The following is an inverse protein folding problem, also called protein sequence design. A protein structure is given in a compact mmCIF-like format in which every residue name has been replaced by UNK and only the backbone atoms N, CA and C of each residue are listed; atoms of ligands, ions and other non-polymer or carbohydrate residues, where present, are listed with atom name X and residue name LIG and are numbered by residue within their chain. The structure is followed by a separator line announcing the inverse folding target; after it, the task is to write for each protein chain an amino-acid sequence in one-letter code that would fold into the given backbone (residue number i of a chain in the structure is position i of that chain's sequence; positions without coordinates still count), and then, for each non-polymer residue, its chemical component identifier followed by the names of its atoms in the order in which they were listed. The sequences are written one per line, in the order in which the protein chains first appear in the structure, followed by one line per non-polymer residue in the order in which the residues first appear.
data_IF_187539404264
#
_entry.id   IF_187539404264
#
_cell.length_a   1.000
_cell.length_b   1.000
_cell.length_c   1.000
_cell.angle_alpha   90.00
_cell.angle_beta   90.00
_cell.angle_gamma   90.00
#
_symmetry.space_group_name_H-M   'P 1'
#
loop_
_entity.id
_entity.type
_entity.pdbx_description
1 polymer ?
#
# COMPACT_ATOMS: atom_id res chain seq x y z
N UNK A 1 -21.12 11.04 -0.11
CA UNK A 1 -21.01 10.07 0.67
C UNK A 1 -19.15 8.92 0.83
N UNK A 2 -19.17 8.72 -0.10
CA UNK A 2 -17.65 8.51 0.11
C UNK A 2 -16.61 8.69 0.55
N UNK A 3 -16.41 10.11 -0.47
CA UNK A 3 -15.10 11.28 -0.01
C UNK A 3 -14.76 11.23 1.49
N UNK A 4 -16.11 11.45 1.99
CA UNK A 4 -15.98 11.86 3.81
C UNK A 4 -15.15 10.52 4.53
N UNK A 5 -15.31 9.10 4.16
CA UNK A 5 -14.51 8.62 4.69
C UNK A 5 -13.43 7.91 4.54
N UNK A 6 -12.87 8.26 3.32
CA UNK A 6 -11.14 8.24 3.10
C UNK A 6 -10.11 9.26 3.41
N UNK A 7 -11.07 10.32 3.46
CA UNK A 7 -10.32 11.66 4.14
C UNK A 7 -10.33 11.19 5.44
N UNK A 8 -10.82 10.99 5.83
CA UNK A 8 -11.13 10.37 7.95
C UNK A 8 -9.77 9.26 7.85
N UNK A 9 -9.74 8.74 6.87
CA UNK A 9 -8.88 7.09 7.62
C UNK A 9 -7.37 7.79 7.27
N UNK A 10 -7.10 9.15 6.25
CA UNK A 10 -5.83 9.65 5.58
C UNK A 10 -5.57 10.12 7.08
N UNK A 11 -6.39 10.80 7.80
CA UNK A 11 -6.13 12.06 9.17
C UNK A 11 -5.83 10.67 10.44
N UNK A 12 -6.77 10.17 10.52
CA UNK A 12 -6.40 8.80 11.41
C UNK A 12 -4.61 8.59 11.05
N UNK A 13 -4.55 7.95 10.09
CA UNK A 13 -3.20 7.46 9.87
C UNK A 13 -2.16 8.81 10.42
N UNK A 14 -2.24 10.12 10.04
CA UNK A 14 -1.24 11.23 9.76
C UNK A 14 -1.34 11.36 11.26
N UNK A 15 -2.29 11.58 11.89
CA UNK A 15 -2.34 11.88 13.49
C UNK A 15 -1.65 10.69 13.84
N UNK A 16 -1.81 9.27 14.19
CA UNK A 16 -0.49 8.28 14.53
C UNK A 16 0.72 8.51 13.98
N UNK A 17 1.55 8.51 12.92
CA UNK A 17 2.22 9.24 12.67
C UNK A 17 3.08 10.46 13.06
N UNK A 18 2.15 10.99 13.37
CA UNK A 18 2.88 12.43 14.69
C UNK A 18 3.36 12.07 15.79
N UNK A 19 2.24 11.22 16.28
CA UNK A 19 2.08 10.82 17.69
C UNK A 19 3.33 10.17 17.85
N UNK A 20 4.00 9.12 16.71
CA UNK A 20 4.99 8.51 16.90
C UNK A 20 6.68 8.82 16.27
N UNK A 21 6.21 10.85 16.61
CA UNK A 21 7.22 11.01 15.66
C UNK A 21 8.06 10.69 14.35
N UNK A 22 6.98 9.92 12.86
CA UNK A 22 7.81 9.36 12.26
C UNK A 22 7.36 10.71 10.73
N UNK A 23 8.69 11.08 10.73
CA UNK A 23 8.48 12.25 9.25
C UNK A 23 8.18 11.24 7.95
N UNK A 24 6.86 12.11 7.44
CA UNK A 24 6.41 11.94 5.61
C UNK A 24 6.34 12.95 5.26
N UNK A 25 6.00 12.35 3.79
CA UNK A 25 5.54 13.52 3.02
C UNK A 25 4.22 13.29 2.05
N UNK A 26 3.52 14.20 1.89
CA UNK A 26 1.69 13.59 2.03
C UNK A 26 1.84 13.85 0.11
N UNK A 27 1.62 13.33 -0.78
CA UNK A 27 1.60 13.73 -2.20
C UNK A 27 0.29 13.31 -2.79
N UNK A 28 -0.43 14.39 -3.10
CA UNK A 28 -1.98 14.27 -3.52
C UNK A 28 -1.88 14.01 -5.08
N UNK A 29 -2.61 13.38 -5.35
CA UNK A 29 -3.04 13.32 -6.76
C UNK A 29 -4.36 12.52 -7.55
N UNK A 30 -4.83 13.14 -8.11
CA UNK A 30 -6.49 12.43 -8.90
C UNK A 30 -6.40 10.92 -8.57
N UNK A 31 -7.78 10.50 -8.54
CA UNK A 31 -8.08 9.21 -8.91
C UNK A 31 -7.59 8.45 -9.77
N UNK A 32 -7.40 7.53 -10.26
CA UNK A 32 -6.43 6.56 -11.20
C UNK A 32 -6.89 5.28 -11.20
N UNK A 33 -7.12 4.61 -12.39
CA UNK A 33 -7.41 3.40 -12.40
C UNK A 33 -6.78 2.27 -13.24
N UNK A 34 -5.87 2.76 -13.97
CA UNK A 34 -4.45 1.84 -14.93
C UNK A 34 -3.31 2.44 -14.05
N UNK A 35 -2.50 1.29 -13.93
CA UNK A 35 -1.06 1.27 -13.36
C UNK A 35 0.17 1.99 -14.45
N UNK A 36 -0.37 2.25 -15.61
CA UNK A 36 0.28 3.41 -16.50
C UNK A 36 -0.32 5.21 -16.31
N UNK A 37 -1.61 5.26 -15.86
CA UNK A 37 -1.87 6.71 -15.54
C UNK A 37 -1.65 6.88 -14.26
N UNK A 38 -0.99 5.91 -12.78
CA UNK A 38 -0.47 5.96 -12.24
C UNK A 38 1.07 6.16 -11.89
N UNK A 39 1.53 5.75 -12.57
CA UNK A 39 2.83 5.94 -12.71
C UNK A 39 3.42 7.14 -12.99
N UNK A 40 2.67 8.07 -14.20
CA UNK A 40 3.06 9.27 -14.28
C UNK A 40 3.13 10.30 -12.95
N UNK A 41 2.27 9.78 -11.62
CA UNK A 41 2.20 10.69 -10.40
C UNK A 41 3.24 10.23 -9.68
N UNK A 42 3.75 9.11 -9.37
CA UNK A 42 5.21 8.18 -8.28
C UNK A 42 5.80 8.12 -8.83
N UNK A 43 6.54 8.22 -10.02
CA UNK A 43 7.44 7.34 -10.73
C UNK A 43 8.52 8.48 -10.45
N UNK A 44 8.51 9.46 -9.95
CA UNK A 44 9.55 10.79 -9.64
C UNK A 44 9.84 10.73 -8.10
N UNK A 45 9.21 9.90 -7.20
CA UNK A 45 9.11 9.99 -5.57
C UNK A 45 10.05 9.24 -5.54
N UNK A 46 10.96 9.80 -4.54
CA UNK A 46 12.14 9.22 -4.22
C UNK A 46 11.73 7.76 -3.15
N UNK A 47 12.35 6.43 -3.48
CA UNK A 47 12.27 5.82 -2.02
C UNK A 47 11.53 4.46 -3.38
N UNK A 48 11.94 3.38 -1.97
CA UNK A 48 11.29 1.84 -2.50
C UNK A 48 10.06 2.08 -2.90
N UNK A 49 9.20 2.12 -3.86
CA UNK A 49 8.33 1.68 -4.61
C UNK A 49 8.13 0.53 -4.31
N UNK A 50 6.96 -0.10 -3.48
CA UNK A 50 6.13 -0.74 -2.71
C UNK A 50 4.79 -1.26 -2.92
N UNK A 51 4.44 -2.47 -3.00
CA UNK A 51 2.99 -3.13 -3.58
C UNK A 51 2.81 -4.62 -2.28
N UNK A 52 1.66 -4.20 -2.04
CA UNK A 52 0.72 -5.01 -0.79
C UNK A 52 -0.51 -6.09 -1.30
N UNK A 53 0.20 -7.24 -1.14
CA UNK A 53 -0.60 -8.48 -0.79
C UNK A 53 -1.42 -8.88 0.33
N UNK A 54 -2.74 -8.81 0.16
CA UNK A 54 -3.12 -9.35 1.12
C UNK A 54 -3.55 -10.87 0.53
N UNK A 55 -3.15 -11.90 1.78
CA UNK A 55 -3.00 -13.17 1.11
C UNK A 55 -4.25 -13.82 2.71
N UNK A 56 -4.65 -14.70 2.62
CA UNK A 56 -5.08 -16.17 3.27
C UNK A 56 -4.83 -17.34 2.69
N UNK A 57 -4.31 -18.75 3.69
CA UNK A 57 -4.27 -20.09 3.74
C UNK A 57 -5.31 -20.64 2.84
N UNK A 58 -5.26 -21.78 2.57
CA UNK A 58 -6.23 -22.59 2.13
C UNK A 58 -7.94 -22.85 3.30
N UNK A 59 -7.25 -22.85 4.05
CA UNK A 59 -8.15 -22.75 5.73
C UNK A 59 -8.73 -21.72 5.81
N UNK A 60 -8.37 -20.38 5.40
CA UNK A 60 -8.95 -18.73 5.19
C UNK A 60 -9.06 -18.37 6.76
N UNK A 61 -8.25 -19.18 7.59
CA UNK A 61 -7.95 -18.95 8.95
C UNK A 61 -7.11 -18.24 9.18
N UNK A 62 -5.91 -18.10 8.59
CA UNK A 62 -4.76 -17.04 8.31
C UNK A 62 -4.91 -16.13 7.42
N UNK A 63 -4.64 -14.78 7.94
CA UNK A 63 -4.66 -13.53 6.53
C UNK A 63 -3.01 -13.10 7.36
N UNK A 64 -2.60 -12.96 6.22
CA UNK A 64 -0.96 -12.23 5.63
C UNK A 64 -1.01 -10.82 5.03
N UNK A 65 0.02 -9.77 5.29
CA UNK A 65 -0.35 -8.86 4.30
C UNK A 65 1.49 -9.13 4.05
N UNK A 66 1.56 -9.72 2.89
CA UNK A 66 3.13 -9.82 1.88
C UNK A 66 3.30 -8.09 1.50
N UNK A 67 4.45 -7.47 1.84
CA UNK A 67 5.04 -6.26 1.80
C UNK A 67 5.99 -6.58 0.24
N UNK A 68 6.24 -5.92 -0.57
CA UNK A 68 7.44 -6.47 -1.35
C UNK A 68 7.62 -4.82 -2.65
N UNK A 69 9.17 -4.91 -3.31
CA UNK A 69 9.11 -3.58 -4.10
C UNK A 69 7.98 -3.73 -5.16
N UNK A 70 7.52 -2.76 -5.85
CA UNK A 70 6.43 -3.25 -6.89
C UNK A 70 7.18 -4.30 -8.16
N UNK A 71 7.98 -3.88 -8.32
CA UNK A 71 8.61 -4.80 -9.54
C UNK A 71 9.26 -5.51 -8.92
N UNK A 72 9.08 -6.75 -7.71
CA UNK A 72 9.33 -8.00 -7.67
C UNK A 72 8.67 -9.05 -7.61
N UNK A 73 8.74 -9.73 -8.72
CA UNK A 73 7.70 -10.96 -8.54
C UNK A 73 7.53 -11.16 -7.37
N UNK A 74 6.59 -12.26 -6.71
CA UNK A 74 6.32 -12.77 -5.99
C UNK A 74 6.07 -14.10 -5.93
N UNK A 75 6.73 -15.40 -5.97
CA UNK A 75 6.14 -16.45 -6.08
C UNK A 75 5.14 -16.94 -4.93
N UNK A 76 3.96 -16.55 -5.11
CA UNK A 76 2.99 -17.72 -3.94
C UNK A 76 3.12 -18.91 -3.81
N UNK A 77 3.80 -19.95 -4.41
CA UNK A 77 3.73 -21.34 -4.16
C UNK A 77 5.05 -21.36 -3.79
N UNK A 78 6.23 -20.85 -3.35
CA UNK A 78 6.71 -20.77 -2.90
C UNK A 78 6.81 -20.18 -1.49
N UNK A 79 5.71 -19.16 -1.45
CA UNK A 79 5.28 -18.73 -0.17
C UNK A 79 4.84 -19.82 0.74
N UNK A 80 3.76 -20.81 0.37
CA UNK A 80 3.49 -21.67 0.95
C UNK A 80 3.95 -22.73 1.73
N UNK A 81 5.52 -22.91 1.13
CA UNK A 81 6.26 -23.58 1.35
C UNK A 81 7.08 -24.03 2.76
N UNK A 82 6.48 -23.38 3.62
CA UNK A 82 7.48 -23.28 4.96
C UNK A 82 6.54 -23.97 6.24
#
# INVERSE_FOLDING_TARGET
MEADSAEEAIREVIQYLDNLNITYTLHHHPPVYTVAEAEKFWKNIPGAHCKNLFLRNKKGNRHYLVIALGQRRVDLKKLTRR
#
